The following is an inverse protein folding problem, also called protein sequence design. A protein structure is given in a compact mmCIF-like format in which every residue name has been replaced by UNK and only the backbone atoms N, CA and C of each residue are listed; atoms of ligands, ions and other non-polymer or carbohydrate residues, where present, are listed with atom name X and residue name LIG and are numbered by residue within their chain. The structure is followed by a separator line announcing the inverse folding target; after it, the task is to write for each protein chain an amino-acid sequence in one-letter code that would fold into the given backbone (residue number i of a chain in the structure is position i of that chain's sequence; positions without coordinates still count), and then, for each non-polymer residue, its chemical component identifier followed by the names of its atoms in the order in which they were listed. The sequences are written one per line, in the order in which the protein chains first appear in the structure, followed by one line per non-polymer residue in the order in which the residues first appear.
data_IF_770445334827
#
_entry.id   IF_770445334827
#
_cell.length_a   1.000
_cell.length_b   1.000
_cell.length_c   1.000
_cell.angle_alpha   90.00
_cell.angle_beta   90.00
_cell.angle_gamma   90.00
#
_symmetry.space_group_name_H-M   'P 1'
#
loop_
_entity.id
_entity.type
_entity.pdbx_description
1 polymer ?
#
# COMPACT_ATOMS: atom_id res chain seq x y z
N UNK A 1 5.42 -16.99 -3.17
CA UNK A 1 5.31 -16.59 -1.76
C UNK A 1 4.22 -15.95 -0.88
N UNK A 2 3.76 -16.54 0.32
CA UNK A 2 2.15 -15.56 0.77
C UNK A 2 2.73 -14.75 1.92
N UNK A 3 2.06 -13.57 1.38
CA UNK A 3 2.75 -12.73 2.25
C UNK A 3 1.03 -11.65 3.02
N UNK A 4 1.30 -11.66 4.23
CA UNK A 4 0.26 -10.69 4.98
C UNK A 4 0.96 -9.73 5.76
N UNK A 5 -0.52 -8.26 5.86
CA UNK A 5 0.62 -7.46 6.59
C UNK A 5 0.81 -7.77 7.89
N UNK A 6 1.60 -7.16 8.70
CA UNK A 6 1.64 -7.40 10.06
C UNK A 6 0.89 -7.49 10.93
N UNK A 7 -0.35 -6.56 10.00
CA UNK A 7 -1.65 -6.61 11.48
C UNK A 7 -2.18 -7.87 11.19
N UNK A 8 -2.47 -8.01 10.07
CA UNK A 8 -3.19 -9.58 9.88
C UNK A 8 -2.57 -10.86 10.59
N UNK A 9 -0.97 -10.56 10.28
CA UNK A 9 -0.11 -11.71 11.00
C UNK A 9 -0.53 -11.95 12.39
N UNK A 10 -0.50 -10.67 12.91
CA UNK A 10 -0.33 -10.51 14.46
C UNK A 10 -1.45 -11.22 15.26
N UNK A 11 -2.97 -10.55 14.29
CA UNK A 11 -4.15 -10.60 14.87
C UNK A 11 -4.56 -11.96 14.65
N UNK A 12 -4.09 -13.04 13.76
CA UNK A 12 -3.99 -14.61 13.40
C UNK A 12 -3.30 -15.12 15.03
N UNK A 13 -1.90 -14.78 15.20
CA UNK A 13 -1.21 -15.29 16.35
C UNK A 13 -2.36 -14.87 17.71
N UNK A 14 -2.97 -13.53 17.94
CA UNK A 14 -3.87 -13.73 18.97
C UNK A 14 -4.89 -14.30 19.18
N UNK A 15 -5.68 -14.35 18.02
CA UNK A 15 -7.01 -15.62 17.92
C UNK A 15 -6.10 -16.55 18.01
N UNK A 16 -5.05 -17.39 17.61
CA UNK A 16 -4.67 -18.86 18.28
C UNK A 16 -3.93 -18.36 19.22
N UNK A 17 -3.91 -17.72 19.96
CA UNK A 17 -3.13 -17.60 21.33
C UNK A 17 -1.70 -18.65 21.05
N UNK A 18 -1.36 -18.38 20.35
CA UNK A 18 0.40 -19.17 19.57
C UNK A 18 1.29 -18.26 20.29
N UNK A 19 2.18 -18.29 20.41
CA UNK A 19 3.74 -17.75 20.25
C UNK A 19 4.25 -17.54 19.01
N UNK A 20 4.83 -16.46 18.32
CA UNK A 20 5.80 -16.75 17.20
C UNK A 20 7.45 -17.25 17.42
N UNK A 21 7.73 -18.44 16.69
CA UNK A 21 9.02 -19.29 16.64
C UNK A 21 9.78 -18.36 16.71
N UNK A 22 10.08 -17.00 15.98
CA UNK A 22 11.00 -16.15 16.59
C UNK A 22 11.22 -15.26 17.54
N UNK A 23 9.71 -15.18 17.91
CA UNK A 23 10.06 -13.97 19.08
C UNK A 23 11.03 -14.32 20.71
N UNK A 24 10.70 -16.20 20.62
CA UNK A 24 11.16 -16.27 21.66
C UNK A 24 10.49 -15.78 23.03
N UNK A 25 10.72 -15.42 24.37
CA UNK A 25 10.21 -14.58 25.02
C UNK A 25 9.62 -13.75 24.64
N UNK A 26 9.76 -12.69 24.03
CA UNK A 26 9.67 -11.28 23.62
C UNK A 26 8.37 -11.45 22.57
N UNK A 27 8.13 -9.92 22.27
CA UNK A 27 6.73 -9.69 21.44
C UNK A 27 6.65 -10.39 19.92
N UNK A 28 5.38 -10.68 19.87
CA UNK A 28 4.89 -10.95 18.23
C UNK A 28 5.53 -10.62 17.23
N UNK A 29 5.30 -9.05 17.21
CA UNK A 29 6.02 -7.78 16.60
C UNK A 29 7.36 -8.17 15.77
N UNK A 30 8.43 -8.29 16.97
CA UNK A 30 9.42 -8.63 16.65
C UNK A 30 9.51 -10.04 16.46
N UNK A 31 9.20 -10.71 16.64
CA UNK A 31 9.37 -12.50 15.54
C UNK A 31 8.99 -11.84 14.01
N UNK A 32 7.95 -11.31 13.81
CA UNK A 32 6.95 -11.24 12.28
C UNK A 32 8.38 -10.12 12.16
N UNK A 33 9.06 -9.26 12.41
CA UNK A 33 10.20 -8.88 11.85
C UNK A 33 11.01 -9.35 11.60
N UNK A 34 11.72 -10.47 12.55
CA UNK A 34 12.87 -10.77 12.25
C UNK A 34 12.38 -12.22 10.69
N UNK A 35 11.35 -12.63 11.10
CA UNK A 35 10.88 -13.79 9.73
C UNK A 35 11.08 -12.95 8.80
N UNK A 36 10.10 -11.79 8.49
CA UNK A 36 10.43 -10.97 7.29
C UNK A 36 11.79 -10.64 6.65
N UNK A 37 12.80 -10.07 7.63
CA UNK A 37 14.25 -9.92 7.30
C UNK A 37 14.91 -10.94 7.02
N UNK A 38 14.47 -12.14 7.52
CA UNK A 38 14.75 -13.61 6.59
C UNK A 38 14.10 -14.19 5.86
N UNK A 39 13.35 -13.90 5.48
CA UNK A 39 12.30 -14.03 4.57
C UNK A 39 12.68 -13.06 3.31
N UNK A 40 13.30 -12.20 3.46
CA UNK A 40 13.31 -10.66 2.25
C UNK A 40 14.05 -11.34 0.73
N UNK A 41 14.70 -12.02 0.58
CA UNK A 41 15.83 -12.79 -0.28
C UNK A 41 14.96 -13.46 -0.88
N UNK A 42 14.02 -14.66 -0.81
CA UNK A 42 12.77 -15.20 -0.99
C UNK A 42 12.28 -14.60 -2.31
N UNK A 43 11.60 -13.34 -1.46
CA UNK A 43 10.55 -12.06 -1.95
C UNK A 43 11.58 -11.89 -3.68
N UNK A 44 12.57 -11.35 -3.78
CA UNK A 44 13.29 -11.60 -5.27
C UNK A 44 13.75 -13.18 -6.00
N UNK A 45 13.78 -13.70 -5.32
CA UNK A 45 13.56 -14.86 -5.96
C UNK A 45 12.03 -15.37 -6.47
N UNK A 46 11.26 -15.33 -5.90
CA UNK A 46 9.68 -15.33 -6.11
C UNK A 46 9.37 -15.27 -7.24
N UNK A 47 8.97 -16.76 -8.44
CA UNK A 47 8.29 -16.11 -9.66
C UNK A 47 6.63 -15.92 -9.09
N UNK A 48 6.12 -15.87 -8.03
CA UNK A 48 4.73 -15.63 -7.75
C UNK A 48 4.71 -15.26 -6.13
N UNK A 49 4.04 -14.08 -5.84
CA UNK A 49 3.78 -13.34 -4.61
C UNK A 49 2.25 -13.03 -4.33
N UNK A 50 1.55 -13.70 -3.40
CA UNK A 50 0.57 -13.29 -3.24
C UNK A 50 0.15 -12.57 -2.41
N UNK A 51 -0.14 -11.89 -1.53
CA UNK A 51 -0.71 -10.76 -0.70
C UNK A 51 -2.43 -11.45 0.19
N UNK A 52 -2.06 -12.51 0.78
CA UNK A 52 -3.35 -12.52 2.07
C UNK A 52 -4.14 -11.46 2.97
N UNK A 53 -3.54 -10.86 2.74
CA UNK A 53 -4.20 -9.78 3.85
C UNK A 53 -5.75 -9.37 3.71
N UNK A 54 -6.30 -9.40 2.60
CA UNK A 54 -7.53 -9.27 2.45
C UNK A 54 -8.04 -10.39 1.51
N UNK A 55 -7.64 -11.76 1.30
CA UNK A 55 -8.39 -13.04 0.75
C UNK A 55 -8.97 -13.47 1.78
N UNK A 56 -10.25 -13.96 1.31
CA UNK A 56 -10.85 -15.45 2.26
C UNK A 56 -9.96 -16.58 1.61
N UNK A 57 -10.50 -18.05 2.96
CA UNK A 57 -9.87 -18.68 2.39
C UNK A 57 -9.98 -19.39 0.80
N UNK A 58 -11.28 -19.27 0.30
CA UNK A 58 -12.05 -19.62 -0.76
C UNK A 58 -11.29 -18.76 -2.28
N UNK A 59 -11.24 -17.39 -1.53
CA UNK A 59 -10.46 -16.61 -2.56
C UNK A 59 -8.84 -17.15 -2.89
N UNK A 60 -8.24 -17.25 -1.79
CA UNK A 60 -7.09 -17.61 -1.92
C UNK A 60 -6.62 -19.12 -2.70
N UNK A 61 -8.14 -20.06 -2.37
CA UNK A 61 -8.17 -21.54 -3.14
C UNK A 61 -7.74 -21.00 -4.73
N UNK A 62 -8.86 -20.07 -5.42
CA UNK A 62 -9.21 -19.79 -6.46
C UNK A 62 -7.91 -18.72 -7.15
N UNK A 63 -7.41 -18.01 -6.53
CA UNK A 63 -6.27 -17.47 -7.00
C UNK A 63 -5.18 -18.65 -7.12
N UNK A 64 -4.73 -19.76 -6.44
CA UNK A 64 -4.16 -20.84 -6.57
C UNK A 64 -4.42 -21.76 -7.42
N UNK A 65 -5.79 -21.71 -7.44
CA UNK A 65 -5.88 -23.14 -8.46
C UNK A 65 -5.45 -22.29 -10.28
N UNK A 66 -5.92 -20.80 -10.07
CA UNK A 66 -5.21 -19.82 -11.68
C UNK A 66 -3.74 -20.63 -11.81
N UNK A 67 -3.27 -20.23 -10.66
CA UNK A 67 -1.78 -20.52 -10.95
C UNK A 67 -1.41 -21.29 -11.49
N UNK A 68 -1.78 -22.53 -10.84
CA UNK A 68 -1.43 -23.95 -10.83
C UNK A 68 -1.65 -24.90 -11.53
N UNK A 69 -3.33 -24.53 -11.71
CA UNK A 69 -4.59 -25.52 -12.02
C UNK A 69 -4.06 -25.18 -13.82
N UNK A 70 -4.62 -23.70 -14.07
CA UNK A 70 -5.19 -23.15 -15.26
C UNK A 70 -3.78 -22.68 -16.12
N UNK A 71 -2.60 -23.15 -15.41
CA UNK A 71 -1.36 -22.35 -16.51
C UNK A 71 -1.27 -21.19 -16.99
N UNK A 72 -2.54 -20.30 -16.64
CA UNK A 72 -1.75 -19.19 -16.80
C UNK A 72 -0.70 -18.18 -16.53
N UNK A 73 0.09 -17.61 -17.34
CA UNK A 73 0.98 -17.11 -16.60
C UNK A 73 0.36 -15.29 -16.09
N UNK A 74 0.53 -15.73 -14.59
CA UNK A 74 0.21 -14.88 -13.76
C UNK A 74 0.98 -13.65 -13.97
N UNK A 75 0.38 -12.38 -14.85
CA UNK A 75 0.91 -11.01 -14.79
C UNK A 75 0.33 -10.76 -13.70
N UNK A 76 0.85 -10.60 -12.54
CA UNK A 76 -0.15 -9.68 -11.42
C UNK A 76 0.98 -8.89 -10.78
N UNK A 77 0.71 -7.10 -11.27
CA UNK A 77 1.30 -6.38 -10.34
C UNK A 77 0.06 -6.05 -9.32
N UNK A 78 1.23 -6.43 -8.13
CA UNK A 78 0.48 -5.88 -6.80
C UNK A 78 0.71 -4.60 -6.74
N UNK A 79 -0.40 -3.73 -6.31
CA UNK A 79 -0.09 -2.13 -6.26
C UNK A 79 -0.43 -1.97 -5.28
N UNK A 80 0.20 -1.18 -4.55
CA UNK A 80 -0.02 -0.64 -3.18
C UNK A 80 0.25 0.90 -2.73
N UNK A 81 -0.99 1.82 -2.81
CA UNK A 81 -0.64 3.28 -2.55
C UNK A 81 -0.71 3.85 -1.25
N UNK A 82 0.53 4.52 -0.65
CA UNK A 82 0.68 5.10 0.26
C UNK A 82 0.15 6.54 0.35
N UNK A 83 0.08 6.98 1.74
CA UNK A 83 -0.39 8.01 2.23
C UNK A 83 0.91 8.25 3.25
N UNK A 84 1.73 9.77 2.64
CA UNK A 84 3.00 10.06 3.91
C UNK A 84 2.70 11.41 4.43
N UNK A 85 3.34 11.48 5.50
CA UNK A 85 4.18 12.95 5.23
C UNK A 85 5.43 13.00 5.34
N UNK A 86 5.99 14.28 4.93
CA UNK A 86 7.05 14.68 4.50
C UNK A 86 8.10 14.87 5.97
N UNK A 87 7.46 15.29 6.74
CA UNK A 87 7.60 15.66 7.94
C UNK A 87 8.34 14.08 8.66
N UNK A 88 7.63 12.71 8.73
CA UNK A 88 8.37 11.81 9.03
C UNK A 88 9.34 11.44 7.77
N UNK A 89 9.33 11.45 6.87
CA UNK A 89 10.32 10.82 5.73
C UNK A 89 9.90 10.12 4.39
N UNK A 90 10.29 10.41 3.34
CA UNK A 90 9.74 8.97 2.40
C UNK A 90 9.97 7.83 2.96
N UNK A 91 8.68 7.29 2.50
CA UNK A 91 8.94 5.89 2.67
C UNK A 91 10.02 4.89 1.88
N UNK A 92 11.36 4.45 2.35
CA UNK A 92 11.98 3.52 1.60
C UNK A 92 11.77 2.73 0.85
N UNK A 93 10.18 2.03 0.49
CA UNK A 93 10.29 1.04 -0.31
C UNK A 93 9.04 1.50 -1.17
N UNK A 94 8.96 2.87 -1.40
CA UNK A 94 8.60 3.82 -2.48
C UNK A 94 9.06 3.36 -3.68
N UNK A 95 8.31 3.35 -4.58
CA UNK A 95 8.21 2.97 -6.06
C UNK A 95 8.65 4.53 -6.96
N UNK A 96 7.10 5.14 -6.47
CA UNK A 96 6.58 6.38 -6.94
C UNK A 96 6.48 7.26 -5.97
N UNK A 97 6.97 8.48 -6.19
CA UNK A 97 6.48 9.50 -5.13
C UNK A 97 5.79 10.46 -5.44
N UNK A 98 4.37 10.84 -5.07
CA UNK A 98 3.99 11.89 -5.56
C UNK A 98 4.02 12.93 -4.76
N UNK A 99 4.84 14.70 -4.56
CA UNK A 99 4.14 15.52 -3.71
C UNK A 99 3.28 16.21 -4.24
N UNK A 100 2.12 16.72 -3.03
CA UNK A 100 0.68 17.69 -3.44
C UNK A 100 1.05 18.59 -2.19
N UNK A 101 1.95 19.02 -1.95
CA UNK A 101 1.94 20.08 -1.20
C UNK A 101 1.61 21.33 -1.88
N UNK A 102 1.94 21.57 -2.96
CA UNK A 102 1.58 22.46 -3.96
C UNK A 102 0.23 22.80 -3.85
N UNK A 103 -0.77 21.74 -3.66
CA UNK A 103 -2.26 22.03 -3.68
C UNK A 103 -2.68 22.96 -2.49
N UNK A 104 -3.83 23.48 -2.42
CA UNK A 104 -4.15 24.34 -1.08
C UNK A 104 -4.68 23.35 0.20
N UNK A 105 -3.86 23.67 1.09
CA UNK A 105 -4.04 22.76 2.62
C UNK A 105 -5.16 23.51 3.02
N UNK A 106 -5.96 22.67 3.72
CA UNK A 106 -7.44 22.62 4.42
C UNK A 106 -6.93 23.04 5.81
N UNK A 107 -5.67 22.60 6.09
CA UNK A 107 -5.67 22.86 7.24
C UNK A 107 -5.54 24.38 8.35
N UNK A 108 -5.51 25.54 7.17
CA UNK A 108 -5.72 27.06 7.17
C UNK A 108 -6.81 27.59 6.97
N UNK A 109 -7.90 26.29 7.10
CA UNK A 109 -9.61 26.59 6.59
C UNK A 109 -9.90 25.76 8.03
N UNK A 110 -10.62 27.38 8.66
CA UNK A 110 -11.70 27.10 9.79
C UNK A 110 -12.10 26.17 10.11
N UNK A 111 -12.14 25.08 10.79
CA UNK A 111 -13.07 23.83 11.01
C UNK A 111 -12.57 22.85 9.81
N UNK A 112 -11.31 22.45 9.25
CA UNK A 112 -10.90 21.48 8.54
C UNK A 112 -9.48 20.68 8.96
N UNK A 113 -9.41 21.77 10.06
CA UNK A 113 -7.91 21.56 10.88
C UNK A 113 -7.81 19.75 11.50
N UNK A 114 -8.96 19.39 12.24
CA UNK A 114 -8.99 18.41 12.63
C UNK A 114 -8.91 17.56 11.88
N UNK A 115 -10.14 17.70 10.93
CA UNK A 115 -10.81 16.81 10.18
C UNK A 115 -9.36 15.63 9.38
N UNK A 116 -9.46 15.15 8.38
CA UNK A 116 -8.53 14.62 7.48
C UNK A 116 -8.96 13.93 6.24
N UNK A 117 -8.24 13.68 4.86
CA UNK A 117 -8.32 13.63 3.66
C UNK A 117 -9.76 12.80 3.44
N UNK A 118 -9.92 12.11 4.15
CA UNK A 118 -11.48 11.30 4.16
C UNK A 118 -12.58 12.11 4.64
N UNK A 119 -12.58 12.91 5.59
CA UNK A 119 -13.91 13.25 5.23
C UNK A 119 -14.28 14.69 4.00
N UNK A 120 -15.73 14.39 3.77
CA UNK A 120 -16.18 14.78 2.81
C UNK A 120 -15.85 16.46 2.84
N UNK A 121 -15.90 17.40 3.87
CA UNK A 121 -15.62 19.10 3.57
C UNK A 121 -14.24 19.13 2.80
N UNK A 122 -13.67 18.33 3.82
CA UNK A 122 -11.73 18.58 3.07
C UNK A 122 -11.62 18.16 1.68
N UNK A 123 -12.22 16.57 1.23
CA UNK A 123 -11.96 16.15 -0.08
C UNK A 123 -12.86 17.45 -0.52
N UNK A 124 -14.32 17.79 -0.62
CA UNK A 124 -14.70 18.82 -1.70
C UNK A 124 -14.13 20.12 -1.46
N UNK A 125 -13.42 20.97 -0.58
CA UNK A 125 -12.37 21.30 -0.64
C UNK A 125 -11.37 21.72 -1.37
N UNK A 126 -10.59 20.34 -1.26
CA UNK A 126 -9.12 20.48 -2.14
C UNK A 126 -9.69 19.89 -3.76
N UNK A 127 -10.68 19.19 -4.11
CA UNK A 127 -11.18 19.26 -5.26
C UNK A 127 -11.84 20.18 -6.21
N UNK A 128 -12.55 21.33 -5.11
CA UNK A 128 -13.11 22.32 -5.96
C UNK A 128 -11.60 22.68 -6.43
N UNK A 129 -10.32 22.73 -6.46
CA UNK A 129 -9.53 23.65 -7.15
C UNK A 129 -9.04 22.65 -8.64
N UNK A 130 -9.21 23.65 -9.42
CA UNK A 130 -9.04 22.83 -11.25
C UNK A 130 -7.33 22.37 -10.91
N UNK A 131 -6.40 22.67 -10.30
CA UNK A 131 -5.49 22.28 -10.20
C UNK A 131 -5.49 20.71 -9.24
N UNK A 132 -6.54 20.52 -8.25
CA UNK A 132 -6.22 19.28 -7.75
C UNK A 132 -6.59 18.37 -8.90
N UNK A 133 -7.90 18.74 -9.66
CA UNK A 133 -8.62 17.50 -11.03
C UNK A 133 -7.64 17.96 -11.88
N UNK A 134 -6.77 18.71 -12.44
CA UNK A 134 -5.41 18.68 -13.31
C UNK A 134 -4.85 17.79 -13.17
N UNK A 135 -4.10 18.03 -11.72
CA UNK A 135 -3.21 16.67 -11.01
C UNK A 135 -3.54 15.23 -10.84
N UNK A 136 -4.81 15.25 -10.73
CA UNK A 136 -5.30 13.76 -10.61
C UNK A 136 -5.97 13.22 -11.74
N UNK A 137 -6.06 13.47 -12.91
CA UNK A 137 -6.14 13.08 -14.40
C UNK A 137 -5.05 12.85 -14.54
N UNK A 138 -3.44 14.05 -14.76
CA UNK A 138 -2.39 13.26 -14.79
C UNK A 138 -1.80 12.56 -14.44
N UNK A 139 -2.13 12.19 -12.84
CA UNK A 139 -2.07 11.17 -12.03
C UNK A 139 -2.37 9.29 -12.33
N UNK A 140 -3.76 9.57 -12.80
CA UNK A 140 -4.34 8.69 -13.76
C UNK A 140 -3.79 8.08 -15.07
N UNK A 141 -3.40 9.00 -16.05
CA UNK A 141 -3.16 8.99 -16.68
C UNK A 141 -1.37 8.23 -17.33
N UNK A 142 -0.96 8.61 -16.33
CA UNK A 142 1.12 8.43 -16.33
C UNK A 142 0.53 7.02 -15.00
N UNK A 143 -0.13 6.63 -14.59
CA UNK A 143 -0.45 5.34 -13.56
C UNK A 143 -0.71 4.41 -14.58
N UNK A 144 -2.16 4.76 -15.50
CA UNK A 144 -2.38 4.16 -16.80
C UNK A 144 -0.97 3.75 -17.68
N UNK A 145 -0.84 4.13 -17.84
CA UNK A 145 0.73 4.32 -18.88
C UNK A 145 1.93 3.07 -18.38
N UNK A 146 2.29 3.68 -16.63
CA UNK A 146 2.94 2.67 -16.15
C UNK A 146 2.87 1.20 -15.99
N UNK A 147 1.43 1.05 -15.70
CA UNK A 147 1.19 -0.33 -14.70
C UNK A 147 1.43 -1.30 -16.14
N UNK A 148 1.44 -1.18 -17.57
CA UNK A 148 1.24 -2.65 -18.32
C UNK A 148 3.11 -2.76 -19.05
N UNK A 149 3.51 -1.32 -18.54
CA UNK A 149 5.01 -1.79 -18.78
C UNK A 149 5.57 -1.93 -17.73
N UNK A 150 5.44 -1.76 -16.70
CA UNK A 150 6.08 -2.41 -15.36
C UNK A 150 5.60 -4.23 -15.23
N UNK A 151 4.07 -4.67 -15.38
CA UNK A 151 4.11 -5.80 -15.92
C UNK A 151 4.87 -6.49 -16.93
N UNK A 152 5.07 -6.08 -18.16
CA UNK A 152 6.23 -6.10 -19.04
C UNK A 152 7.25 -6.47 -18.63
N UNK A 153 7.93 -5.77 -17.50
CA UNK A 153 9.28 -5.44 -17.25
C UNK A 153 9.24 -7.13 -16.35
N UNK A 154 8.25 -7.31 -15.59
CA UNK A 154 8.22 -8.61 -14.66
C UNK A 154 8.15 -8.09 -13.58
N UNK A 155 7.77 -6.94 -13.33
CA UNK A 155 7.92 -6.21 -11.93
C UNK A 155 6.41 -6.90 -11.09
N UNK A 156 6.36 -7.48 -10.13
CA UNK A 156 5.12 -8.25 -9.27
C UNK A 156 4.47 -6.55 -8.28
N UNK A 157 5.05 -6.12 -8.11
CA UNK A 157 4.95 -5.06 -6.81
C UNK A 157 5.41 -3.93 -7.28
N UNK A 158 4.29 -2.99 -7.03
CA UNK A 158 3.90 -1.56 -7.65
C UNK A 158 3.93 -0.38 -5.76
N UNK A 159 4.61 -0.01 -5.22
CA UNK A 159 4.86 0.95 -4.38
C UNK A 159 4.73 2.82 -4.60
N UNK A 160 3.30 3.21 -4.46
CA UNK A 160 3.01 4.40 -4.94
C UNK A 160 2.68 5.32 -3.62
N UNK A 161 3.64 5.74 -3.29
CA UNK A 161 3.70 7.41 -2.19
C UNK A 161 3.02 8.26 -2.15
N UNK A 162 2.01 9.12 -2.16
CA UNK A 162 1.33 10.45 -2.09
C UNK A 162 1.83 11.23 -1.12
N UNK A 163 2.50 12.05 -1.00
CA UNK A 163 3.01 12.85 0.03
C UNK A 163 2.49 14.46 0.38
N UNK A 164 1.74 14.96 1.40
CA UNK A 164 1.76 16.09 2.02
C UNK A 164 2.17 16.41 3.30
N UNK A 165 2.95 17.82 3.76
CA UNK A 165 3.41 18.03 4.73
C UNK A 165 3.08 17.07 5.97
N UNK A 166 1.82 16.27 6.84
CA UNK A 166 0.86 15.65 7.78
C UNK A 166 1.06 14.44 7.22
N UNK A 167 0.88 14.25 5.57
CA UNK A 167 0.06 12.96 5.73
C UNK A 167 -1.61 12.23 6.21
N UNK A 168 -1.83 13.66 6.43
CA UNK A 168 -3.32 13.16 6.98
C UNK A 168 -4.65 14.09 6.27
N UNK A 169 -4.13 15.21 5.44
CA UNK A 169 -5.13 15.98 4.26
C UNK A 169 -4.98 15.60 3.02
N UNK A 170 -3.94 16.29 2.20
CA UNK A 170 -3.82 16.55 0.85
C UNK A 170 -3.85 14.96 -0.10
N UNK A 171 -2.89 13.94 0.83
CA UNK A 171 -2.42 12.64 0.51
C UNK A 171 -3.58 11.79 0.27
N UNK A 172 -4.72 11.83 1.28
CA UNK A 172 -5.57 10.94 1.78
C UNK A 172 -6.62 11.08 0.49
N UNK A 173 -6.73 12.18 -0.07
CA UNK A 173 -7.77 12.54 -1.05
C UNK A 173 -7.71 12.16 -2.41
N UNK A 174 -6.33 11.41 -2.71
CA UNK A 174 -5.71 11.06 -3.75
C UNK A 174 -5.35 9.16 -3.55
N UNK A 175 -5.55 8.75 -3.10
CA UNK A 175 -5.77 7.19 -2.76
C UNK A 175 -7.12 6.78 -2.67
#
# INVERSE_FOLDING_TARGET
SLVGSEMCIRDRYKETRRTHPLAGLGRVDEGIRKERKALEFLKKDADYILDTSQLLTRELKAELDKIFVQDQKFKNLMITVLSFGFKYGIPADSDLVFDVRFLPNPYYVEGMRPLSGNDAPVRDYVMGFETAQVFAEKLEDMIRFLIPNYISEGKHQLIISIGCTGGKHLSLIHI
#
